data_IF_803756607895
#
_entry.id   IF_803756607895
#
_cell.length_a   1.000
_cell.length_b   1.000
_cell.length_c   1.000
_cell.angle_alpha   90.00
_cell.angle_beta   90.00
_cell.angle_gamma   90.00
#
_symmetry.space_group_name_H-M   'P 1'
#
loop_
_entity.id
_entity.type
_entity.pdbx_description
1 polymer ?
#
# COMPACT_ATOMS: atom_id res chain seq x y z
N UNK A 1 1.90 1.65 19.49
CA UNK A 1 0.48 1.57 18.74
C UNK A 1 0.81 2.07 17.42
N UNK A 2 0.02 1.82 16.64
CA UNK A 2 -0.26 2.25 15.09
C UNK A 2 -1.80 3.49 15.27
N UNK A 3 -1.34 4.53 14.66
CA UNK A 3 -2.39 5.50 14.58
C UNK A 3 -3.22 5.22 12.84
N UNK A 4 -3.87 4.52 12.92
CA UNK A 4 -5.43 4.54 12.19
C UNK A 4 -6.26 5.43 11.24
N UNK A 5 -5.74 5.80 10.55
CA UNK A 5 -6.78 7.27 9.90
C UNK A 5 -7.40 6.16 8.71
N UNK A 6 -8.67 6.12 9.02
CA UNK A 6 -9.63 5.74 8.08
C UNK A 6 -10.31 6.57 6.88
N UNK A 7 -10.68 6.68 5.64
CA UNK A 7 -11.75 7.51 5.11
C UNK A 7 -12.36 7.12 3.71
N UNK A 8 -13.51 7.10 3.89
CA UNK A 8 -14.54 6.80 2.89
C UNK A 8 -13.88 6.72 1.70
N UNK A 9 -13.52 7.85 0.67
CA UNK A 9 -12.79 8.34 -0.70
C UNK A 9 -11.76 9.14 -0.46
N UNK A 10 -10.81 9.33 -0.69
CA UNK A 10 -9.50 10.27 -1.20
C UNK A 10 -9.16 10.40 -2.59
N UNK A 11 -8.11 10.95 -2.79
CA UNK A 11 -7.29 10.83 -4.25
C UNK A 11 -6.71 9.82 -4.13
N UNK A 12 -5.43 9.69 -2.86
CA UNK A 12 -4.54 8.56 -3.04
C UNK A 12 -4.01 8.73 -1.07
N UNK A 13 -4.09 7.59 -0.85
CA UNK A 13 -3.68 7.51 0.65
C UNK A 13 -1.70 7.61 0.71
N UNK A 14 -1.49 7.71 -0.71
CA UNK A 14 0.10 7.78 0.01
C UNK A 14 -0.07 9.39 -0.66
N UNK A 15 -0.52 10.02 -1.06
CA UNK A 15 -0.58 12.03 -1.01
C UNK A 15 -1.13 12.43 0.60
N UNK A 16 -2.03 11.58 1.10
CA UNK A 16 -2.77 12.22 2.36
C UNK A 16 -1.32 11.82 3.46
N UNK A 17 -0.99 11.09 3.37
CA UNK A 17 -0.23 9.94 4.18
C UNK A 17 1.30 10.94 3.65
N UNK A 18 1.90 11.33 2.75
CA UNK A 18 2.89 12.49 2.38
C UNK A 18 2.64 13.70 3.41
N UNK A 19 1.25 14.78 3.12
CA UNK A 19 1.16 15.56 3.35
C UNK A 19 0.70 15.61 4.79
N UNK A 20 0.52 14.39 5.94
CA UNK A 20 0.83 14.25 7.46
C UNK A 20 1.92 14.42 7.60
N UNK A 21 2.61 13.42 6.70
CA UNK A 21 3.90 13.23 7.57
C UNK A 21 5.15 14.71 7.27
N UNK A 22 4.63 15.53 6.20
CA UNK A 22 5.60 16.43 6.05
C UNK A 22 4.66 17.68 7.41
N UNK A 23 3.59 17.34 7.68
CA UNK A 23 3.27 18.04 9.28
C UNK A 23 3.37 18.09 10.69
N UNK A 24 4.52 16.46 10.26
CA UNK A 24 5.23 16.28 11.94
C UNK A 24 4.21 14.96 11.90
N UNK A 25 3.04 14.55 11.24
CA UNK A 25 3.11 13.14 12.00
C UNK A 25 3.66 11.62 12.49
N UNK A 26 3.56 11.70 13.45
CA UNK A 26 4.86 10.44 13.93
C UNK A 26 5.05 9.25 12.81
N UNK A 27 5.94 8.05 13.16
CA UNK A 27 6.18 7.22 12.38
C UNK A 27 4.79 6.25 13.17
N UNK A 28 4.81 5.65 12.20
CA UNK A 28 3.48 4.05 12.49
C UNK A 28 1.91 5.00 12.57
N UNK A 29 1.95 6.35 11.46
CA UNK A 29 0.55 6.51 11.18
C UNK A 29 0.60 5.95 9.98
N UNK A 30 -0.79 5.44 10.13
CA UNK A 30 -1.52 4.84 8.66
C UNK A 30 -2.72 5.21 8.35
N UNK A 31 -2.43 6.02 6.56
CA UNK A 31 -3.93 6.22 6.20
C UNK A 31 -4.64 5.01 5.12
N UNK A 32 -5.76 4.76 5.51
CA UNK A 32 -6.20 3.68 4.68
C UNK A 32 -7.51 4.78 3.84
N UNK A 33 -8.19 4.15 2.54
CA UNK A 33 -9.27 4.28 2.00
C UNK A 33 -9.67 3.74 1.48
N UNK A 34 -10.97 3.50 1.34
CA UNK A 34 -11.86 2.70 1.17
C UNK A 34 -12.35 2.60 -0.61
N UNK A 35 -11.96 3.92 -0.90
CA UNK A 35 -11.80 4.50 -2.41
C UNK A 35 -10.70 5.25 -2.18
N UNK A 36 -9.99 4.77 -3.59
CA UNK A 36 -9.11 6.59 -4.39
C UNK A 36 -9.31 6.74 -5.49
N UNK A 37 -9.54 7.83 -5.75
CA UNK A 37 -10.10 8.34 -7.51
C UNK A 37 -8.77 8.68 -8.04
N UNK A 38 -7.67 8.94 -7.96
CA UNK A 38 -6.63 8.93 -7.94
C UNK A 38 -5.02 8.41 -7.75
N UNK A 39 -5.67 6.93 -7.37
CA UNK A 39 -4.47 5.77 -6.67
C UNK A 39 -3.28 5.97 -7.70
N UNK A 40 -1.95 5.68 -6.81
CA UNK A 40 -0.42 6.11 -8.17
C UNK A 40 -0.57 4.70 -8.15
N UNK A 41 0.17 4.03 -9.17
CA UNK A 41 0.85 3.36 -9.49
C UNK A 41 2.48 3.86 -9.81
N UNK A 42 3.62 2.73 -9.99
CA UNK A 42 5.06 3.37 -10.32
C UNK A 42 4.93 3.77 -12.31
N UNK A 43 5.79 4.86 -12.04
CA UNK A 43 5.75 5.67 -13.79
C UNK A 43 4.36 6.46 -14.16
N UNK A 44 3.62 6.42 -13.20
CA UNK A 44 2.96 7.24 -13.76
C UNK A 44 1.34 6.43 -13.79
N UNK A 45 1.40 5.22 -13.46
CA UNK A 45 0.45 4.24 -13.69
C UNK A 45 -0.87 4.04 -12.81
N UNK A 46 -1.90 4.24 -12.84
CA UNK A 46 -3.21 4.25 -12.04
C UNK A 46 -2.71 2.99 -11.44
N UNK A 47 -3.69 2.75 -9.95
CA UNK A 47 -4.38 2.30 -9.44
C UNK A 47 -5.18 2.20 -9.00
N UNK A 48 -6.46 0.88 -9.65
CA UNK A 48 -7.12 1.08 -9.73
C UNK A 48 -7.92 0.78 -8.12
N UNK A 49 -9.03 1.35 -7.79
CA UNK A 49 -8.88 1.17 -6.17
C UNK A 49 -10.77 1.13 -6.30
N UNK A 50 -11.47 0.58 -6.52
CA UNK A 50 -13.04 0.34 -6.58
C UNK A 50 -13.14 0.52 -4.75
N UNK A 51 -14.42 1.34 -4.66
CA UNK A 51 -14.91 1.36 -3.40
C UNK A 51 -15.39 0.10 -2.30
N UNK A 52 -14.34 -0.53 -1.43
CA UNK A 52 -14.45 -1.47 -0.62
C UNK A 52 -14.06 -3.08 -1.15
N UNK A 53 -13.32 -2.80 -2.31
CA UNK A 53 -13.07 -4.09 -3.34
C UNK A 53 -11.14 -4.39 -2.56
N UNK A 54 -10.75 -3.92 -2.35
CA UNK A 54 -8.96 -3.58 -1.77
C UNK A 54 -8.90 -3.53 -0.39
N UNK A 55 -7.54 -3.12 0.21
CA UNK A 55 -6.84 -2.99 1.23
C UNK A 55 -5.84 -1.50 0.61
N UNK A 56 -6.36 -0.39 0.63
CA UNK A 56 -5.39 1.06 0.12
C UNK A 56 -5.17 1.52 1.17
N UNK A 57 -3.58 1.29 1.36
CA UNK A 57 -3.12 2.29 2.80
C UNK A 57 -1.71 2.72 2.64
N UNK A 58 -1.75 3.58 3.20
CA UNK A 58 -0.10 4.00 3.68
C UNK A 58 0.71 4.63 4.64
N UNK A 59 1.64 3.74 4.92
CA UNK A 59 2.06 3.46 6.41
C UNK A 59 3.34 5.36 5.88
N UNK A 60 3.38 6.10 7.32
CA UNK A 60 4.83 6.57 7.84
C UNK A 60 5.59 5.98 8.71
N UNK A 61 6.54 5.87 8.08
CA UNK A 61 8.16 5.47 8.75
C UNK A 61 8.44 6.57 8.71
N UNK A 62 9.69 6.80 10.07
CA UNK A 62 10.68 7.65 10.45
C UNK A 62 11.72 6.58 10.85
N UNK A 63 12.58 5.97 10.10
CA UNK A 63 13.27 5.06 10.38
C UNK A 63 14.54 6.20 10.90
N UNK A 64 15.75 5.60 11.61
CA UNK A 64 17.09 6.00 12.21
C UNK A 64 18.20 5.47 10.62
N UNK A 65 17.85 5.62 9.68
CA UNK A 65 18.97 5.31 8.79
C UNK A 65 19.03 6.36 7.45
N UNK A 66 19.90 6.42 6.50
CA UNK A 66 20.21 7.04 5.48
C UNK A 66 19.12 7.10 4.86
N UNK A 67 18.99 8.35 4.22
CA UNK A 67 17.96 8.01 3.23
C UNK A 67 17.78 7.48 1.69
N UNK A 68 19.12 7.37 1.60
CA UNK A 68 20.01 6.29 0.25
C UNK A 68 19.60 5.15 0.45
N UNK A 69 19.21 4.98 2.20
CA UNK A 69 18.52 3.21 2.34
C UNK A 69 16.89 3.10 2.08
N UNK A 70 16.16 4.27 2.09
CA UNK A 70 15.08 4.06 2.76
C UNK A 70 14.11 3.22 0.95
N UNK A 71 15.20 2.91 -0.07
CA UNK A 71 14.89 2.08 -0.85
C UNK A 71 14.45 0.61 -0.35
N UNK A 72 15.29 0.12 0.70
CA UNK A 72 15.06 -1.38 1.06
C UNK A 72 13.44 -1.34 2.05
N UNK A 73 13.06 0.14 2.42
CA UNK A 73 11.59 -0.24 2.40
C UNK A 73 10.73 -0.58 1.95
N UNK A 74 10.84 -0.68 0.89
CA UNK A 74 9.48 -1.33 0.10
C UNK A 74 9.94 -3.05 -0.10
N UNK A 75 11.22 -2.84 0.16
CA UNK A 75 11.07 -4.63 -0.04
C UNK A 75 10.50 -5.13 1.79
N UNK A 76 10.87 -4.05 2.81
CA UNK A 76 10.47 -5.13 3.89
C UNK A 76 8.72 -4.73 3.78
N UNK A 77 8.34 -3.82 3.21
CA UNK A 77 7.15 -3.99 2.81
C UNK A 77 6.08 -5.49 2.31
N UNK A 78 7.09 -5.32 0.72
CA UNK A 78 7.01 -6.48 -0.20
C UNK A 78 6.49 -7.92 0.67
N UNK A 79 7.90 -7.92 1.46
CA UNK A 79 8.51 -9.19 1.86
C UNK A 79 6.95 -9.15 3.51
N UNK A 80 6.31 -8.49 4.38
CA UNK A 80 5.34 -8.07 5.22
C UNK A 80 3.63 -8.86 4.46
N UNK A 81 3.84 -7.83 3.27
CA UNK A 81 2.65 -8.13 2.77
C UNK A 81 2.53 -9.87 1.96
N UNK A 82 3.71 -9.79 1.42
CA UNK A 82 3.69 -11.20 0.42
C UNK A 82 3.69 -12.68 1.89
N UNK A 83 4.06 -12.28 2.85
CA UNK A 83 3.98 -12.89 4.01
C UNK A 83 2.59 -13.19 4.82
N UNK A 84 1.95 -11.74 5.14
CA UNK A 84 0.31 -11.81 5.29
C UNK A 84 -0.46 -12.59 4.47
N UNK A 85 -0.55 -12.54 3.53
CA UNK A 85 -1.25 -12.85 2.47
C UNK A 85 -0.49 -14.47 1.55
N UNK A 86 0.52 -15.11 2.14
CA UNK A 86 1.06 -15.99 1.77
C UNK A 86 1.03 -16.32 0.17
N UNK A 87 1.86 -15.22 -0.62
CA UNK A 87 2.10 -14.73 -1.53
C UNK A 87 3.44 -14.86 -1.89
N UNK A 88 3.85 -14.87 -3.15
CA UNK A 88 5.23 -14.36 -3.64
C UNK A 88 5.57 -13.26 -4.17
N UNK A 89 6.59 -12.64 -4.20
CA UNK A 89 7.15 -11.56 -4.72
C UNK A 89 7.90 -11.81 -6.35
N UNK A 90 7.13 -10.65 -6.87
CA UNK A 90 7.64 -10.19 -8.57
C UNK A 90 8.58 -9.07 -8.28
N UNK A 91 9.88 -8.89 -7.83
CA UNK A 91 11.05 -7.68 -8.13
C UNK A 91 10.66 -6.86 -8.68
N UNK A 92 10.89 -5.79 -8.42
CA UNK A 92 11.03 -5.25 -6.95
C UNK A 92 9.91 -4.97 -6.23
N UNK A 93 8.33 -5.23 -6.34
CA UNK A 93 7.70 -4.18 -5.90
C UNK A 93 6.04 -5.06 -5.95
N UNK A 94 6.03 -5.84 -6.36
CA UNK A 94 4.52 -6.76 -6.95
C UNK A 94 4.55 -7.93 -6.23
N UNK A 95 3.66 -8.04 -5.29
CA UNK A 95 2.66 -9.48 -4.94
C UNK A 95 2.23 -10.47 -5.56
N UNK A 96 2.65 -11.06 -6.03
CA UNK A 96 2.28 -12.41 -7.29
C UNK A 96 1.48 -13.62 -6.31
N UNK A 97 0.10 -14.34 -6.78
CA UNK A 97 -0.09 -15.23 -6.61
C UNK A 97 -0.63 -15.89 -7.88
N UNK A 98 -0.03 -17.39 -8.05
CA UNK A 98 -0.56 -18.23 -9.49
C UNK A 98 0.18 -17.30 -10.55
N UNK A 99 0.95 -16.59 -10.68
CA UNK A 99 1.72 -15.67 -11.92
C UNK A 99 1.10 -14.26 -12.08
N UNK A 100 0.00 -14.14 -11.59
CA UNK A 100 -0.74 -12.93 -11.44
C UNK A 100 -0.83 -11.97 -10.15
N UNK A 101 -0.62 -10.16 -10.53
CA UNK A 101 -0.40 -9.49 -9.58
C UNK A 101 -1.65 -9.24 -8.81
N UNK A 102 -1.45 -9.53 -7.41
CA UNK A 102 -2.31 -9.38 -6.38
C UNK A 102 -2.37 -8.01 -5.24
N UNK A 103 -0.96 -7.52 -5.33
CA UNK A 103 -0.71 -6.38 -4.73
C UNK A 103 0.16 -5.73 -5.12
N UNK A 104 0.13 -4.09 -4.99
CA UNK A 104 1.24 -3.22 -5.18
C UNK A 104 2.17 -2.36 -4.11
N UNK A 105 3.39 -1.87 -4.37
CA UNK A 105 3.86 -1.71 -3.39
C UNK A 105 4.75 -0.30 -3.82
N UNK A 106 4.21 0.94 -3.42
CA UNK A 106 4.70 1.66 -4.26
C UNK A 106 5.59 2.52 -2.57
N UNK A 107 6.62 2.88 -2.45
CA UNK A 107 6.97 4.12 -1.84
C UNK A 107 7.60 5.36 -2.30
N UNK A 108 7.55 6.50 -1.24
CA UNK A 108 8.01 7.58 -1.35
C UNK A 108 8.80 8.24 -0.04
N UNK A 109 10.13 8.98 -0.17
CA UNK A 109 10.57 10.01 0.76
C UNK A 109 10.57 11.46 0.53
N UNK A 110 11.09 11.87 1.56
CA UNK A 110 10.90 13.13 1.86
C UNK A 110 11.66 14.18 3.47
N UNK A 111 11.12 15.59 3.81
CA UNK A 111 11.41 15.97 4.69
C UNK A 111 10.32 16.65 5.07
N UNK A 112 10.03 16.77 6.48
CA UNK A 112 9.10 17.72 7.02
C UNK A 112 9.51 18.73 7.28
N UNK A 113 8.60 19.43 7.54
CA UNK A 113 9.15 21.14 7.96
C UNK A 113 10.64 21.45 9.15
N UNK A 114 10.54 20.22 9.50
CA UNK A 114 11.45 20.34 10.84
C UNK A 114 12.88 19.57 10.04
N UNK A 115 12.99 19.40 8.82
CA UNK A 115 14.53 18.21 8.06
C UNK A 115 14.18 17.08 8.41
N UNK A 116 13.01 16.98 9.37
CA UNK A 116 13.54 15.34 9.58
C UNK A 116 12.48 14.60 8.45
N UNK A 117 13.75 13.48 7.87
CA UNK A 117 13.35 12.53 7.39
C UNK A 117 12.41 11.79 7.45
N UNK A 118 11.49 11.45 6.39
CA UNK A 118 10.48 10.22 6.35
C UNK A 118 10.15 9.46 4.71
N UNK A 119 9.86 8.17 5.04
CA UNK A 119 9.18 7.58 4.23
C UNK A 119 7.37 7.24 4.24
N UNK A 120 6.61 7.54 3.51
CA UNK A 120 6.13 6.59 2.74
C UNK A 120 5.81 5.13 1.98
N UNK A 121 4.88 4.72 2.74
CA UNK A 121 4.99 2.94 1.83
C UNK A 121 3.58 2.77 1.42
N UNK A 122 3.12 2.86 0.28
CA UNK A 122 1.70 2.71 0.05
C UNK A 122 1.50 1.39 -0.20
N UNK A 123 0.41 0.54 0.10
CA UNK A 123 0.25 -0.59 -0.47
C UNK A 123 -1.53 -0.53 -0.89
N UNK A 124 -1.13 -1.33 -2.52
CA UNK A 124 -2.29 -1.67 -2.78
C UNK A 124 -2.51 -3.07 -3.20
N UNK A 125 -3.71 -3.77 -2.46
CA UNK A 125 -3.98 -4.91 -2.39
C UNK A 125 -5.55 -5.24 -3.14
N UNK A 126 -5.82 -6.29 -4.17
CA UNK A 126 -6.66 -6.49 -4.24
C UNK A 126 -7.12 -8.14 -3.59
N UNK A 127 -8.52 -7.38 -3.00
CA UNK A 127 -9.08 -8.36 -2.42
C UNK A 127 -10.40 -8.84 -3.04
N UNK A 128 -11.43 -8.39 -3.04
CA UNK A 128 -12.55 -8.67 -3.63
C UNK A 128 -12.93 -9.25 -5.03
N UNK A 129 -13.40 -9.73 -5.92
CA UNK A 129 -14.31 -9.29 -7.26
C UNK A 129 -14.00 -7.96 -7.79
N UNK A 130 -14.19 -7.67 -8.78
CA UNK A 130 -14.27 -6.07 -9.21
C UNK A 130 -13.31 -4.97 -8.86
N UNK A 131 -11.71 -5.53 -7.82
CA UNK A 131 -10.91 -4.89 -7.30
C UNK A 131 -10.00 -4.45 -8.60
N UNK A 132 -9.83 -5.50 -10.29
CA UNK A 132 -9.03 -5.83 -10.47
C UNK A 132 -9.78 -4.53 -12.18
N UNK A 133 -8.81 -3.74 -12.93
CA UNK A 133 -9.55 -3.25 -14.06
C UNK A 133 -9.70 -4.41 -15.01
N UNK A 134 -10.86 -4.20 -15.44
CA UNK A 134 -11.24 -4.97 -17.35
C UNK A 134 -10.13 -5.15 -17.76
N UNK A 135 -9.87 -6.14 -18.12
CA UNK A 135 -8.92 -6.45 -19.53
C UNK A 135 -7.65 -7.13 -18.99
N UNK A 136 -7.21 -6.79 -17.60
CA UNK A 136 -6.34 -6.89 -17.02
C UNK A 136 -6.32 -8.81 -16.36
N UNK A 137 -7.31 -9.53 -16.63
CA UNK A 137 -7.78 -10.46 -16.08
C UNK A 137 -6.62 -11.53 -15.90
N UNK A 138 -5.92 -11.62 -16.85
CA UNK A 138 -4.34 -12.69 -17.23
C UNK A 138 -3.17 -12.28 -16.34
N UNK A 139 -3.25 -11.02 -16.31
CA UNK A 139 -2.12 -10.51 -15.43
C UNK A 139 -1.94 -9.49 -13.96
N UNK A 140 -3.49 -9.37 -13.74
CA UNK A 140 -4.01 -9.27 -12.15
C UNK A 140 -5.21 -10.14 -11.53
N UNK A 141 -5.09 -10.45 -9.78
CA UNK A 141 -6.32 -11.26 -9.29
C UNK A 141 -6.46 -10.12 -8.43
N UNK A 142 -7.61 -10.92 -7.78
CA UNK A 142 -7.80 -10.89 -6.24
C UNK A 142 -7.77 -11.94 -5.33
N UNK A 143 -7.48 -11.91 -3.85
CA UNK A 143 -7.40 -13.02 -3.11
C UNK A 143 -8.73 -13.85 -3.44
N UNK A 144 -10.21 -13.00 -3.58
CA UNK A 144 -10.80 -13.70 -3.64
C UNK A 144 -11.41 -15.25 -4.91
N UNK A 145 -10.41 -14.54 -5.68
CA UNK A 145 -9.97 -15.90 -6.91
C UNK A 145 -9.57 -17.19 -6.20
N UNK A 146 -8.58 -17.02 -5.12
CA UNK A 146 -7.60 -17.94 -4.22
C UNK A 146 -8.10 -18.38 -3.10
N UNK A 147 -10.00 -17.44 -2.81
CA UNK A 147 -10.65 -18.41 -1.45
C UNK A 147 -9.77 -18.15 -0.48
N UNK A 148 -9.23 -16.91 -0.26
CA UNK A 148 -8.47 -16.19 0.35
C UNK A 148 -8.90 -14.84 1.13
N UNK A 149 -9.65 -14.44 0.69
CA UNK A 149 -10.35 -12.82 0.81
C UNK A 149 -10.95 -13.05 2.03
N UNK A 150 -10.79 -11.70 2.62
CA UNK A 150 -10.81 -11.25 4.37
C UNK A 150 -11.22 -9.79 4.39
N UNK A 151 -11.52 -9.43 5.27
CA UNK A 151 -11.79 -7.73 5.48
C UNK A 151 -10.64 -6.87 5.29
N UNK A 152 -10.49 -5.86 4.96
CA UNK A 152 -9.17 -4.86 4.63
C UNK A 152 -8.65 -4.96 6.38
N UNK A 153 -9.11 -5.03 7.17
CA UNK A 153 -9.15 -4.54 8.50
C UNK A 153 -8.46 -5.45 9.36
N UNK A 154 -8.33 -6.90 9.00
CA UNK A 154 -8.18 -8.42 9.14
C UNK A 154 -6.74 -8.24 8.92
N UNK A 155 -6.49 -7.86 7.82
CA UNK A 155 -5.13 -8.08 6.92
C UNK A 155 -4.29 -7.15 7.22
N UNK A 156 -4.86 -5.48 7.63
CA UNK A 156 -3.98 -4.74 8.03
C UNK A 156 -3.77 -5.05 8.90
N UNK A 157 -4.07 -5.35 10.59
CA UNK A 157 -3.69 -5.92 11.69
C UNK A 157 -3.39 -6.88 11.27
N UNK A 158 -2.62 -7.85 10.48
CA UNK A 158 -1.60 -8.87 10.32
C UNK A 158 -0.17 -8.29 10.09
N UNK A 159 -0.58 -7.33 8.67
CA UNK A 159 0.54 -6.60 7.83
C UNK A 159 1.23 -5.46 8.97
N UNK A 160 0.58 -4.60 9.87
CA UNK A 160 1.67 -4.00 10.82
C UNK A 160 1.60 -4.14 11.98
#
# INVERSE_FOLDING_TARGET
MWDIRVKDETLSTNDDAAALARSGAPSRTVCVARRQTGGHGRFDRIWFSPADKGLYCSVILRPSVPAESFGLLSFCAALAMADTVRAGIKWPNDIIMNGRKICGILSSWGYDRHGNSFAVIGSGLNIFSGSCPPGLENQAACLEDFGMAEPWDTILARYT
#
